data_IF_758305185147
#
_entry.id   IF_758305185147
#
_cell.length_a   1.000
_cell.length_b   1.000
_cell.length_c   1.000
_cell.angle_alpha   90.00
_cell.angle_beta   90.00
_cell.angle_gamma   90.00
#
_symmetry.space_group_name_H-M   'P 1'
#
loop_
_entity.id
_entity.type
_entity.pdbx_description
1 polymer ?
#
# COMPACT_ATOMS: atom_id res chain seq x y z
N UNK A 1 17.84 -2.78 -17.11
CA UNK A 1 19.11 -2.49 -16.30
C UNK A 1 20.66 -2.17 -17.32
N UNK A 2 21.00 -3.57 -17.38
CA UNK A 2 22.49 -3.46 -18.68
C UNK A 2 22.23 -2.95 -19.46
N UNK A 3 21.07 -3.20 -20.43
CA UNK A 3 20.62 -2.41 -21.53
C UNK A 3 20.49 -0.82 -21.99
N UNK A 4 19.88 -0.86 -20.84
CA UNK A 4 19.61 0.82 -20.71
C UNK A 4 20.91 1.74 -20.63
N UNK A 5 21.09 1.28 -19.64
CA UNK A 5 22.63 2.04 -19.15
C UNK A 5 23.60 2.03 -20.84
N UNK A 6 23.56 0.53 -21.32
CA UNK A 6 24.76 0.53 -22.73
C UNK A 6 23.81 1.21 -23.86
N UNK A 7 22.35 1.60 -23.71
CA UNK A 7 22.00 2.34 -24.63
C UNK A 7 22.82 3.45 -24.71
N UNK A 8 22.13 4.55 -23.38
CA UNK A 8 22.87 5.22 -22.91
C UNK A 8 24.45 5.92 -22.94
N UNK A 9 24.83 4.71 -22.75
CA UNK A 9 26.36 5.21 -23.21
C UNK A 9 26.47 5.43 -24.96
N UNK A 10 25.73 4.43 -25.49
CA UNK A 10 26.34 4.01 -26.96
C UNK A 10 25.61 5.84 -27.26
N UNK A 11 24.40 6.24 -26.69
CA UNK A 11 24.07 7.76 -27.32
C UNK A 11 24.68 8.49 -26.53
N UNK A 12 25.52 8.87 -25.48
CA UNK A 12 26.58 9.66 -25.10
C UNK A 12 27.52 9.59 -26.09
N UNK A 13 28.19 8.32 -26.20
CA UNK A 13 29.24 8.09 -26.84
C UNK A 13 29.36 8.73 -28.31
N UNK A 14 27.99 8.42 -28.87
CA UNK A 14 27.77 8.64 -30.46
C UNK A 14 27.84 10.46 -30.39
N UNK A 15 27.09 10.80 -29.57
CA UNK A 15 27.32 12.37 -29.38
C UNK A 15 28.22 12.55 -28.93
N UNK A 16 29.23 12.96 -27.80
CA UNK A 16 30.66 12.83 -28.01
C UNK A 16 31.77 12.56 -29.08
N UNK A 17 31.34 12.09 -30.18
CA UNK A 17 31.90 11.22 -31.36
C UNK A 17 31.82 12.57 -32.32
N UNK A 18 30.47 12.52 -32.58
CA UNK A 18 30.01 13.13 -33.61
C UNK A 18 30.23 15.15 -33.36
N UNK A 19 30.00 14.99 -31.89
CA UNK A 19 30.69 16.35 -31.70
C UNK A 19 32.02 17.09 -31.54
N UNK A 20 33.10 16.19 -31.31
CA UNK A 20 34.49 15.93 -31.15
C UNK A 20 35.03 16.28 -32.95
N UNK A 21 34.14 15.27 -33.59
CA UNK A 21 34.49 15.78 -35.02
C UNK A 21 33.48 17.13 -35.37
N UNK A 22 32.77 17.45 -35.37
CA UNK A 22 32.14 18.80 -35.50
C UNK A 22 33.04 20.01 -34.90
N UNK A 23 33.07 20.05 -34.02
CA UNK A 23 34.56 20.87 -33.03
C UNK A 23 35.60 20.95 -33.35
N UNK A 24 36.25 19.61 -34.43
CA UNK A 24 37.80 20.14 -34.73
C UNK A 24 37.50 20.61 -36.11
N UNK A 25 36.36 19.95 -36.96
CA UNK A 25 35.67 20.83 -38.57
C UNK A 25 35.38 22.31 -38.27
N UNK A 26 34.52 23.12 -36.98
CA UNK A 26 34.26 24.06 -37.00
C UNK A 26 36.04 25.12 -36.43
N UNK A 27 36.61 24.66 -35.55
CA UNK A 27 38.07 25.15 -34.93
C UNK A 27 38.76 25.34 -36.26
N UNK A 28 39.05 24.31 -37.08
CA UNK A 28 39.79 24.80 -38.66
C UNK A 28 39.26 25.48 -39.27
N UNK A 29 37.97 25.80 -39.52
CA UNK A 29 37.24 26.43 -40.60
C UNK A 29 37.30 27.90 -39.65
N UNK A 30 36.96 27.96 -38.57
CA UNK A 30 37.41 29.33 -37.62
C UNK A 30 39.15 29.64 -37.73
N UNK A 31 39.98 28.66 -38.04
CA UNK A 31 41.27 28.93 -38.10
C UNK A 31 41.88 29.82 -39.50
N UNK A 32 40.87 29.21 -40.66
CA UNK A 32 40.62 29.47 -41.69
C UNK A 32 40.32 31.17 -41.93
N UNK A 33 39.33 30.97 -41.30
CA UNK A 33 38.40 32.35 -41.82
C UNK A 33 39.39 33.77 -40.84
N UNK A 34 39.93 33.28 -39.89
CA UNK A 34 40.54 34.25 -38.87
C UNK A 34 41.89 34.71 -39.60
N UNK A 35 42.71 33.69 -40.36
CA UNK A 35 43.78 33.92 -41.30
C UNK A 35 43.33 34.71 -42.16
N UNK A 36 41.87 34.37 -43.21
CA UNK A 36 41.79 35.13 -44.13
C UNK A 36 41.52 36.46 -43.78
N UNK A 37 40.66 36.87 -42.07
CA UNK A 37 40.32 38.15 -41.90
C UNK A 37 41.72 38.76 -41.79
N UNK A 38 42.74 38.26 -40.80
CA UNK A 38 44.27 38.72 -41.00
C UNK A 38 44.69 39.22 -42.13
N UNK A 39 44.89 38.65 -43.14
CA UNK A 39 45.38 39.00 -44.69
C UNK A 39 44.29 40.08 -45.35
N UNK A 40 43.29 39.87 -44.93
CA UNK A 40 42.10 40.94 -45.99
C UNK A 40 42.48 42.13 -44.79
N UNK A 41 43.00 42.04 -44.08
CA UNK A 41 42.93 43.59 -42.94
C UNK A 41 44.40 43.99 -42.87
N UNK A 42 45.58 43.51 -43.27
CA UNK A 42 46.69 43.60 -43.41
C UNK A 42 46.55 44.43 -44.88
N UNK A 43 45.76 43.92 -46.39
CA UNK A 43 45.53 44.39 -47.09
C UNK A 43 44.93 45.76 -47.37
N UNK A 44 43.87 45.76 -46.33
CA UNK A 44 43.11 47.02 -46.39
C UNK A 44 43.94 48.04 -45.90
N UNK A 45 44.56 47.82 -44.70
CA UNK A 45 45.49 48.97 -44.18
C UNK A 45 46.70 49.05 -44.71
N UNK A 46 47.52 48.25 -45.97
CA UNK A 46 48.04 48.95 -47.05
C UNK A 46 47.66 49.61 -48.13
N UNK A 47 46.34 49.75 -48.82
CA UNK A 47 45.32 50.30 -49.61
C UNK A 47 44.69 51.42 -49.34
N UNK A 48 44.50 51.17 -47.58
CA UNK A 48 44.28 52.59 -47.21
C UNK A 48 44.87 54.12 -47.60
N UNK A 49 46.26 53.74 -47.41
CA UNK A 49 47.35 54.62 -47.12
C UNK A 49 47.27 55.10 -49.04
N UNK A 50 47.13 53.94 -49.76
CA UNK A 50 47.37 54.06 -51.53
C UNK A 50 46.20 54.83 -51.87
N UNK A 51 46.76 55.05 -53.27
CA UNK A 51 45.09 55.85 -54.19
C UNK A 51 44.58 55.10 -54.96
N UNK A 52 43.93 53.69 -54.33
CA UNK A 52 43.16 53.03 -55.52
C UNK A 52 41.68 52.88 -55.18
N UNK A 53 40.73 52.64 -56.63
CA UNK A 53 39.64 52.04 -55.87
C UNK A 53 38.86 50.75 -55.40
N UNK A 54 39.90 49.77 -55.10
CA UNK A 54 39.50 48.37 -54.79
C UNK A 54 39.04 48.67 -53.26
N UNK A 55 39.20 49.44 -52.16
CA UNK A 55 39.21 49.76 -50.85
C UNK A 55 37.89 49.27 -50.46
N UNK A 56 36.53 49.50 -51.36
CA UNK A 56 34.98 48.79 -50.72
C UNK A 56 34.83 47.57 -50.82
N UNK A 57 35.14 46.99 -51.74
CA UNK A 57 34.96 45.82 -52.33
C UNK A 57 35.88 44.96 -51.03
N UNK A 58 37.26 45.07 -50.86
CA UNK A 58 37.66 44.71 -49.36
C UNK A 58 37.28 44.61 -48.33
N UNK A 59 36.94 45.70 -47.78
CA UNK A 59 36.12 46.14 -46.67
C UNK A 59 34.93 45.49 -46.14
N UNK A 60 34.14 45.20 -47.04
CA UNK A 60 33.00 44.58 -47.28
C UNK A 60 33.03 42.84 -46.91
N UNK A 61 34.10 42.27 -47.92
CA UNK A 61 34.28 41.28 -47.84
C UNK A 61 34.93 41.04 -46.61
N UNK A 62 35.72 41.47 -45.89
CA UNK A 62 36.40 42.06 -44.35
C UNK A 62 35.24 41.71 -43.29
N UNK A 63 34.29 42.59 -43.61
CA UNK A 63 33.03 42.75 -42.54
C UNK A 63 32.27 41.64 -42.98
N UNK A 64 32.22 40.98 -43.93
CA UNK A 64 31.23 39.51 -43.86
C UNK A 64 31.77 38.55 -43.38
N UNK A 65 32.95 38.33 -43.46
CA UNK A 65 33.88 37.37 -42.77
C UNK A 65 34.07 37.54 -41.46
N UNK A 66 33.66 38.57 -41.04
CA UNK A 66 34.04 38.62 -39.70
C UNK A 66 32.58 38.17 -38.77
N UNK A 67 31.43 38.76 -39.71
CA UNK A 67 29.62 38.69 -39.16
C UNK A 67 29.91 36.58 -39.38
N UNK A 68 30.42 36.37 -39.93
CA UNK A 68 30.29 34.80 -40.54
C UNK A 68 30.70 34.05 -39.06
N UNK A 69 32.12 34.55 -38.60
CA UNK A 69 32.91 33.74 -37.41
C UNK A 69 31.78 34.23 -36.22
N UNK A 70 31.71 35.69 -36.04
CA UNK A 70 30.76 36.01 -34.94
C UNK A 70 29.48 34.95 -34.84
N UNK A 71 28.86 34.82 -35.80
CA UNK A 71 27.85 33.81 -35.95
C UNK A 71 27.98 32.04 -35.66
N UNK A 72 29.39 31.50 -36.37
CA UNK A 72 30.12 30.66 -35.68
C UNK A 72 30.36 30.41 -34.42
N UNK A 73 31.01 31.00 -33.30
CA UNK A 73 31.06 31.33 -32.90
C UNK A 73 29.58 31.47 -31.29
N UNK A 74 28.69 32.14 -31.76
CA UNK A 74 27.28 32.25 -31.06
C UNK A 74 27.07 31.28 -30.71
N UNK A 75 26.70 30.12 -32.21
CA UNK A 75 26.15 28.69 -32.44
C UNK A 75 26.85 27.98 -31.15
N UNK A 76 28.40 27.99 -31.19
CA UNK A 76 29.32 27.26 -30.72
C UNK A 76 28.96 27.25 -29.46
N UNK A 77 28.59 28.34 -28.76
CA UNK A 77 28.51 29.07 -27.23
C UNK A 77 27.34 28.53 -27.11
N UNK A 78 25.99 28.60 -27.77
CA UNK A 78 24.52 27.89 -27.36
C UNK A 78 24.55 26.33 -27.14
N UNK A 79 25.47 25.88 -28.12
CA UNK A 79 25.64 24.51 -27.70
C UNK A 79 26.36 23.99 -26.09
N UNK A 80 27.71 24.43 -26.29
CA UNK A 80 28.22 24.36 -25.30
C UNK A 80 27.36 24.13 -23.77
N UNK A 81 26.51 26.09 -23.84
CA UNK A 81 25.99 25.90 -22.96
C UNK A 81 24.61 25.17 -22.16
N UNK A 82 23.82 24.79 -23.64
CA UNK A 82 22.71 23.33 -23.57
C UNK A 82 23.26 22.44 -23.14
N UNK A 83 24.34 21.63 -23.63
CA UNK A 83 24.88 20.57 -23.16
C UNK A 83 24.57 19.70 -22.17
N UNK A 84 25.32 20.33 -21.18
CA UNK A 84 25.27 19.93 -19.69
C UNK A 84 23.52 19.94 -18.70
N UNK A 85 23.09 20.52 -19.06
CA UNK A 85 21.51 20.69 -19.34
C UNK A 85 20.54 19.43 -19.20
N UNK A 86 20.80 19.62 -21.08
CA UNK A 86 20.04 18.67 -21.68
C UNK A 86 20.48 17.14 -21.14
N UNK A 87 21.48 16.48 -20.64
CA UNK A 87 22.32 15.45 -20.09
C UNK A 87 21.50 15.18 -18.84
N UNK A 88 21.86 16.21 -17.77
CA UNK A 88 21.34 16.02 -16.81
C UNK A 88 19.80 16.09 -16.43
N UNK A 89 19.30 16.37 -17.54
CA UNK A 89 17.91 16.55 -17.29
C UNK A 89 17.61 14.87 -17.74
N UNK A 90 18.19 14.33 -18.45
CA UNK A 90 17.97 13.00 -19.57
C UNK A 90 18.36 11.77 -18.00
N UNK A 91 19.08 12.08 -17.28
CA UNK A 91 19.34 11.45 -16.40
C UNK A 91 18.46 11.39 -15.36
N UNK A 92 18.34 12.76 -15.09
CA UNK A 92 17.48 13.29 -13.79
C UNK A 92 15.61 12.21 -14.31
N UNK A 93 15.27 12.11 -15.44
CA UNK A 93 14.17 11.81 -16.13
C UNK A 93 14.37 10.05 -16.03
N UNK A 94 15.28 9.83 -16.26
CA UNK A 94 15.95 7.93 -15.77
C UNK A 94 15.72 7.89 -14.51
N UNK A 95 16.01 8.56 -13.29
CA UNK A 95 16.19 7.87 -12.09
C UNK A 95 14.83 8.53 -11.84
N UNK A 96 13.98 8.99 -11.98
CA UNK A 96 12.63 9.63 -11.95
C UNK A 96 11.69 8.56 -12.25
N UNK A 97 12.06 7.67 -13.71
CA UNK A 97 11.43 6.59 -14.54
C UNK A 97 11.47 6.00 -13.56
N UNK A 98 12.56 5.36 -13.19
CA UNK A 98 12.98 4.35 -12.22
C UNK A 98 12.62 4.26 -10.86
N UNK A 99 12.77 5.25 -10.03
CA UNK A 99 11.72 5.07 -8.56
C UNK A 99 10.59 5.11 -9.01
N UNK A 100 9.32 5.46 -10.19
CA UNK A 100 8.18 5.15 -10.62
C UNK A 100 7.78 4.46 -10.65
N UNK A 101 8.32 3.19 -11.18
CA UNK A 101 9.00 2.06 -11.78
C UNK A 101 8.79 0.81 -10.55
N UNK A 102 9.63 1.35 -9.49
CA UNK A 102 9.41 0.66 -8.88
C UNK A 102 8.68 0.82 -7.55
N UNK A 103 7.90 2.15 -7.27
CA UNK A 103 6.74 2.45 -6.79
C UNK A 103 5.41 1.66 -7.17
N UNK A 104 5.39 1.37 -8.68
CA UNK A 104 4.51 0.73 -9.68
C UNK A 104 4.66 -0.54 -8.98
N UNK A 105 5.54 -1.21 -9.40
CA UNK A 105 5.94 -2.82 -9.22
C UNK A 105 5.62 -3.18 -7.38
N UNK A 106 5.87 -2.36 -6.49
CA UNK A 106 5.39 -2.19 -5.28
C UNK A 106 3.77 -2.74 -4.92
N UNK A 107 3.71 -1.31 -5.62
CA UNK A 107 1.62 -1.19 -5.85
C UNK A 107 1.06 -2.65 -6.54
N UNK A 108 1.42 -2.92 -7.45
CA UNK A 108 0.62 -4.29 -8.26
C UNK A 108 1.04 -5.33 -7.28
N UNK A 109 2.16 -5.66 -6.70
CA UNK A 109 2.24 -6.81 -5.85
C UNK A 109 1.51 -6.69 -4.82
N UNK A 110 1.45 -5.73 -3.95
CA UNK A 110 0.58 -5.41 -2.94
C UNK A 110 -1.24 -5.07 -3.16
N UNK A 111 -1.59 -5.23 -4.23
CA UNK A 111 -3.10 -5.86 -4.95
C UNK A 111 -3.37 -6.83 -5.07
N UNK A 112 -1.82 -7.45 -5.53
CA UNK A 112 -2.46 -9.10 -5.72
C UNK A 112 -2.58 -9.68 -4.52
N UNK A 113 -1.91 -9.44 -3.09
CA UNK A 113 -1.92 -9.76 -1.95
C UNK A 113 -3.61 -9.37 -1.19
N UNK A 114 -3.72 -8.25 -1.65
CA UNK A 114 -5.40 -7.87 -1.39
C UNK A 114 -6.17 -8.50 -1.94
N UNK A 115 -6.26 -9.72 -3.19
CA UNK A 115 -6.66 -9.79 -4.08
C UNK A 115 -6.43 -11.83 -3.15
N UNK A 116 -5.73 -11.60 -3.31
CA UNK A 116 -5.50 -13.37 -1.72
C UNK A 116 -6.41 -13.15 -0.73
N UNK A 117 -6.05 -12.01 -0.01
CA UNK A 117 -6.86 -11.90 1.17
C UNK A 117 -8.24 -11.87 1.06
N UNK A 118 -8.87 -11.54 -0.57
CA UNK A 118 -10.02 -10.96 -0.68
C UNK A 118 -10.83 -12.80 -1.03
N UNK A 119 -9.99 -13.54 -1.58
CA UNK A 119 -9.90 -15.24 -1.76
C UNK A 119 -10.15 -15.86 -0.90
N UNK A 120 -9.25 -15.49 0.30
CA UNK A 120 -9.56 -16.05 1.47
C UNK A 120 -10.47 -16.05 2.23
N UNK A 121 -11.15 -14.94 2.38
CA UNK A 121 -12.39 -14.34 2.87
C UNK A 121 -13.31 -14.83 1.81
N UNK A 122 -13.54 -15.14 0.94
CA UNK A 122 -14.84 -15.56 0.32
C UNK A 122 -14.56 -17.33 0.16
N UNK A 123 -13.42 -17.93 0.43
CA UNK A 123 -13.59 -19.20 0.74
C UNK A 123 -13.93 -19.85 2.32
N UNK A 124 -13.45 -18.79 2.72
CA UNK A 124 -13.74 -19.39 4.27
C UNK A 124 -15.66 -18.69 4.79
N UNK A 125 -16.07 -17.89 4.17
CA UNK A 125 -17.14 -16.94 4.38
C UNK A 125 -18.30 -17.75 3.67
N UNK A 126 -18.04 -18.42 2.12
CA UNK A 126 -19.03 -18.29 0.96
C UNK A 126 -18.68 -19.69 0.64
N UNK A 127 -19.19 -21.32 1.37
CA UNK A 127 -18.27 -22.65 1.01
C UNK A 127 -19.72 -22.59 -0.23
N UNK A 128 -19.21 -22.30 -1.65
CA UNK A 128 -20.14 -22.58 -2.75
C UNK A 128 -20.22 -24.71 -2.21
N UNK A 129 -21.03 -24.92 -1.22
CA UNK A 129 -21.29 -26.24 -1.40
C UNK A 129 -22.88 -26.57 -1.55
N UNK A 130 -23.07 -27.70 -2.34
CA UNK A 130 -24.43 -27.95 -2.86
C UNK A 130 -24.51 -28.82 -1.70
N UNK A 131 -25.01 -28.55 -0.78
CA UNK A 131 -25.45 -29.44 0.41
C UNK A 131 -25.31 -29.04 1.81
N UNK A 132 -25.99 -29.15 2.85
CA UNK A 132 -26.76 -28.52 3.83
C UNK A 132 -25.27 -27.35 4.40
N UNK A 133 -25.60 -26.13 5.22
CA UNK A 133 -24.13 -25.64 5.00
C UNK A 133 -23.86 -26.32 6.54
N UNK A 134 -22.63 -26.71 6.20
CA UNK A 134 -21.42 -26.88 7.18
C UNK A 134 -21.45 -25.88 8.41
N UNK A 135 -21.85 -25.61 9.16
CA UNK A 135 -21.30 -24.57 10.21
C UNK A 135 -19.79 -24.41 10.91
N UNK A 136 -18.99 -24.83 9.79
CA UNK A 136 -17.71 -24.97 9.75
C UNK A 136 -16.97 -23.23 10.32
N UNK A 137 -17.73 -22.19 10.15
CA UNK A 137 -17.21 -20.74 10.50
C UNK A 137 -17.11 -20.76 12.35
N UNK A 138 -18.15 -21.18 12.46
CA UNK A 138 -18.67 -21.22 13.78
C UNK A 138 -18.06 -21.78 14.87
N UNK A 139 -17.34 -23.05 14.20
CA UNK A 139 -16.71 -23.89 14.34
C UNK A 139 -15.03 -23.70 14.38
N UNK A 140 -14.68 -22.71 13.80
CA UNK A 140 -13.16 -22.53 13.40
C UNK A 140 -12.97 -21.70 15.22
N UNK A 141 -11.98 -21.83 15.34
CA UNK A 141 -11.08 -20.86 16.35
C UNK A 141 -11.22 -19.51 15.66
N UNK A 142 -11.37 -18.23 16.28
CA UNK A 142 -11.13 -16.59 15.71
C UNK A 142 -9.76 -16.53 15.65
N UNK A 143 -8.89 -16.68 16.14
CA UNK A 143 -7.29 -16.61 15.79
C UNK A 143 -7.23 -17.11 14.43
N UNK A 144 -7.55 -18.11 14.50
CA UNK A 144 -7.51 -19.06 13.19
C UNK A 144 -7.84 -18.56 11.71
N UNK A 145 -8.59 -17.93 12.51
CA UNK A 145 -9.90 -17.36 11.13
C UNK A 145 -9.05 -16.32 10.60
N UNK A 146 -8.99 -15.23 11.89
CA UNK A 146 -8.34 -13.61 11.33
C UNK A 146 -6.98 -14.22 10.72
N UNK A 147 -6.21 -14.97 11.70
CA UNK A 147 -4.69 -15.20 10.67
C UNK A 147 -4.74 -15.62 9.04
N UNK A 148 -5.86 -16.15 9.05
CA UNK A 148 -6.07 -16.84 8.15
C UNK A 148 -6.40 -15.85 6.79
N UNK A 149 -7.21 -14.39 7.40
CA UNK A 149 -7.48 -13.40 6.28
C UNK A 149 -6.67 -12.48 6.24
N UNK A 150 -5.12 -12.09 7.32
CA UNK A 150 -4.65 -11.49 7.55
C UNK A 150 -3.27 -11.84 6.60
N UNK A 151 -3.04 -13.29 6.54
CA UNK A 151 -1.65 -14.28 6.40
C UNK A 151 -0.49 -13.69 5.33
N UNK A 152 -1.22 -12.78 4.25
CA UNK A 152 -0.24 -12.00 3.72
C UNK A 152 0.49 -10.68 4.21
N UNK A 153 -0.92 -10.00 4.94
CA UNK A 153 -0.11 -8.54 5.76
C UNK A 153 0.77 -9.30 6.77
N UNK A 154 0.48 -10.46 7.45
CA UNK A 154 1.24 -10.87 8.12
C UNK A 154 2.54 -11.56 7.61
N UNK A 155 2.81 -12.18 6.76
CA UNK A 155 3.87 -12.86 6.33
C UNK A 155 4.57 -11.79 5.21
N UNK A 156 4.37 -10.85 4.92
CA UNK A 156 5.17 -10.10 3.62
C UNK A 156 4.75 -8.40 3.87
N UNK A 157 4.93 -8.44 5.24
CA UNK A 157 4.51 -6.77 5.79
C UNK A 157 5.91 -6.14 5.44
N UNK A 158 7.03 -6.17 5.29
CA UNK A 158 7.91 -5.53 4.28
C UNK A 158 7.24 -4.55 3.36
N UNK A 159 6.85 -5.77 1.99
CA UNK A 159 5.89 -4.66 1.16
C UNK A 159 5.06 -3.80 1.24
N UNK A 160 3.85 -3.78 2.53
CA UNK A 160 2.83 -3.07 2.84
C UNK A 160 3.32 -2.05 3.57
N UNK A 161 4.60 -1.88 4.02
CA UNK A 161 5.32 -0.65 4.38
C UNK A 161 6.57 0.01 3.97
N UNK A 162 6.77 -0.99 2.55
CA UNK A 162 7.82 -0.27 2.11
C UNK A 162 9.17 -0.46 3.13
N UNK A 163 9.83 -1.75 3.52
CA UNK A 163 10.99 -1.70 4.77
C UNK A 163 11.40 -2.26 4.36
N UNK A 164 13.16 -2.46 3.93
CA UNK A 164 13.89 -3.56 3.89
C UNK A 164 14.14 -4.74 4.62
N UNK A 165 14.29 -4.39 5.85
CA UNK A 165 14.43 -5.37 6.83
C UNK A 165 14.21 -4.47 8.37
N UNK A 166 12.91 -5.05 8.93
CA UNK A 166 12.68 -4.96 10.07
C UNK A 166 12.05 -6.05 10.80
N UNK A 167 11.91 -6.50 11.88
CA UNK A 167 11.33 -7.29 13.12
C UNK A 167 10.32 -6.49 12.97
N UNK A 168 9.09 -7.43 12.86
CA UNK A 168 7.57 -6.83 13.64
C UNK A 168 6.65 -7.75 14.44
N UNK A 169 5.85 -6.45 15.35
CA UNK A 169 5.00 -7.07 15.86
C UNK A 169 3.89 -7.03 15.18
N UNK A 170 2.89 -7.76 14.58
CA UNK A 170 1.63 -7.78 14.36
C UNK A 170 0.44 -8.48 14.66
N UNK A 171 -0.63 -7.20 15.35
CA UNK A 171 -1.58 -8.39 15.41
C UNK A 171 -3.01 -7.50 15.49
N UNK A 172 -3.89 -7.79 15.89
CA UNK A 172 -5.28 -7.25 16.37
C UNK A 172 -6.12 -7.20 17.71
N UNK A 173 -6.29 -5.82 18.19
CA UNK A 173 -7.11 -5.48 18.99
C UNK A 173 -8.64 -5.37 19.06
N UNK A 174 -8.84 -6.26 19.17
CA UNK A 174 -10.82 -6.32 19.29
C UNK A 174 -11.34 -5.84 20.76
N UNK A 175 -12.74 -5.07 20.60
CA UNK A 175 -13.55 -4.80 21.69
C UNK A 175 -15.27 -5.31 21.42
N UNK A 176 -15.20 -5.47 22.71
CA UNK A 176 -17.07 -6.32 22.47
C UNK A 176 -17.05 -7.33 21.50
N UNK A 177 -16.49 -7.98 21.33
CA UNK A 177 -16.68 -9.14 20.32
C UNK A 177 -17.31 -10.27 21.07
N UNK A 178 -17.73 -11.13 20.32
CA UNK A 178 -18.52 -12.69 20.89
C UNK A 178 -17.83 -13.54 20.38
N UNK A 179 -17.27 -14.08 21.65
CA UNK A 179 -16.73 -15.20 21.60
C UNK A 179 -16.99 -16.41 22.59
N UNK A 180 -16.57 -17.74 22.16
CA UNK A 180 -17.32 -18.91 22.58
C UNK A 180 -16.81 -19.88 23.62
N UNK A 181 -16.99 -19.35 24.81
CA UNK A 181 -16.22 -19.76 25.89
C UNK A 181 -17.04 -21.30 26.81
N UNK A 182 -16.93 -22.11 26.43
CA UNK A 182 -17.08 -23.62 26.71
C UNK A 182 -18.80 -23.49 25.68
N UNK A 183 -19.92 -23.61 26.42
CA UNK A 183 -21.31 -23.44 26.31
C UNK A 183 -22.23 -22.16 25.88
N UNK A 184 -20.99 -21.11 26.38
CA UNK A 184 -21.31 -19.61 26.83
C UNK A 184 -20.82 -19.15 25.38
N UNK A 185 -21.39 -17.62 24.99
CA UNK A 185 -21.31 -17.01 24.41
C UNK A 185 -21.12 -15.55 25.37
N UNK A 186 -20.28 -15.02 25.16
CA UNK A 186 -19.29 -13.84 26.11
C UNK A 186 -19.03 -12.72 24.99
N UNK A 187 -18.66 -11.56 25.17
CA UNK A 187 -18.24 -10.53 24.86
C UNK A 187 -16.90 -10.24 25.91
N UNK A 188 -15.95 -10.25 24.69
CA UNK A 188 -14.75 -9.93 25.49
C UNK A 188 -14.14 -9.00 24.53
N UNK A 189 -12.84 -8.41 25.56
CA UNK A 189 -11.80 -7.35 24.27
C UNK A 189 -10.85 -8.35 24.56
N UNK A 190 -10.33 -8.39 23.00
CA UNK A 190 -9.02 -9.62 23.28
C UNK A 190 -7.63 -8.60 21.80
N UNK A 191 -6.61 -9.27 22.28
CA UNK A 191 -5.66 -8.92 21.77
C UNK A 191 -4.86 -10.59 20.74
N UNK A 192 -5.01 -10.06 19.54
CA UNK A 192 -4.43 -11.68 19.00
C UNK A 192 -3.33 -11.16 17.97
N UNK A 193 -2.08 -11.67 18.48
CA UNK A 193 -1.05 -11.54 18.15
C UNK A 193 -0.34 -12.31 16.60
N UNK A 194 -0.22 -12.15 15.74
CA UNK A 194 -0.58 -13.30 14.92
C UNK A 194 1.81 -13.38 14.60
N UNK A 195 1.80 -12.23 14.58
CA UNK A 195 3.75 -12.47 14.66
C UNK A 195 4.39 -11.53 15.59
N UNK A 196 5.16 -11.70 16.27
CA UNK A 196 6.05 -11.22 17.06
C UNK A 196 7.71 -11.39 17.15
N UNK A 197 8.69 -10.81 16.13
CA UNK A 197 9.79 -10.91 15.61
C UNK A 197 10.22 -10.11 17.06
N UNK A 198 9.53 -8.77 17.33
CA UNK A 198 10.55 -7.95 18.46
C UNK A 198 10.23 -8.25 19.81
N UNK A 199 9.57 -9.66 20.21
CA UNK A 199 9.31 -10.10 21.44
C UNK A 199 8.86 -9.20 22.43
N UNK A 200 6.90 -8.79 22.13
CA UNK A 200 6.72 -7.47 22.79
C UNK A 200 5.49 -8.36 23.16
N UNK A 201 5.14 -9.48 23.26
CA UNK A 201 3.74 -10.03 23.97
C UNK A 201 3.68 -10.19 24.95
N UNK A 202 4.47 -9.86 25.77
CA UNK A 202 4.21 -9.36 27.62
C UNK A 202 4.08 -7.79 27.30
N UNK A 203 4.46 -6.93 26.82
CA UNK A 203 4.43 -5.91 27.12
C UNK A 203 2.83 -5.32 26.15
N UNK A 204 2.05 -6.06 25.67
CA UNK A 204 1.03 -5.61 24.51
C UNK A 204 -0.29 -5.96 25.47
N UNK A 205 -1.07 -4.87 25.54
CA UNK A 205 -2.50 -5.02 26.46
C UNK A 205 -3.00 -6.61 26.13
N UNK A 206 -3.62 -6.97 26.87
CA UNK A 206 -4.29 -8.42 27.04
C UNK A 206 -5.82 -8.04 26.56
N UNK A 207 -5.83 -7.07 27.85
CA UNK A 207 -7.97 -6.66 28.08
C UNK A 207 -7.37 -5.02 28.39
N UNK A 208 -8.48 -4.02 27.81
CA UNK A 208 -8.58 -2.79 28.42
C UNK A 208 -9.02 -2.82 29.91
N UNK A 209 -9.56 -3.32 30.78
CA UNK A 209 -9.30 -3.31 32.08
C UNK A 209 -8.36 -4.19 32.98
N UNK A 210 -7.20 -5.05 32.52
CA UNK A 210 -5.76 -5.16 33.21
C UNK A 210 -4.97 -4.71 32.76
N UNK A 211 -4.49 -3.58 33.20
CA UNK A 211 -2.96 -2.40 33.06
C UNK A 211 -2.61 -2.58 34.78
N UNK A 212 -1.39 -2.96 34.08
CA UNK A 212 -0.48 -3.00 35.23
C UNK A 212 0.95 -1.63 34.89
N UNK A 213 -0.17 -0.15 36.24
CA UNK A 213 0.69 0.29 35.80
C UNK A 213 2.44 0.62 36.02
N UNK A 214 2.77 -0.39 36.11
CA UNK A 214 4.49 -0.09 36.41
C UNK A 214 5.22 -0.47 34.39
N UNK A 215 4.02 -0.88 33.79
CA UNK A 215 4.69 -0.93 32.16
C UNK A 215 4.24 0.10 31.23
N UNK A 216 5.26 1.02 31.07
CA UNK A 216 4.84 2.70 30.07
C UNK A 216 4.92 2.15 28.87
N UNK A 217 5.45 1.16 28.31
CA UNK A 217 5.01 0.71 27.19
C UNK A 217 3.72 -0.06 26.44
N UNK A 218 3.24 -1.05 27.95
CA UNK A 218 1.77 -0.91 27.37
C UNK A 218 0.64 0.07 27.39
N UNK A 219 1.15 0.81 28.21
CA UNK A 219 0.29 2.33 28.77
C UNK A 219 0.30 2.55 27.03
N UNK A 220 1.29 3.06 26.50
CA UNK A 220 1.80 3.66 25.76
C UNK A 220 0.99 3.43 23.87
N UNK A 221 1.15 1.67 23.95
CA UNK A 221 0.58 1.00 22.92
C UNK A 221 -0.85 1.01 23.13
N UNK A 222 -1.67 0.77 24.33
CA UNK A 222 -2.78 0.78 24.38
C UNK A 222 -3.76 2.20 24.28
N UNK A 223 -2.99 3.16 24.18
CA UNK A 223 -3.75 4.95 24.14
C UNK A 223 -3.53 4.96 22.73
N UNK A 224 -2.60 4.45 22.17
CA UNK A 224 -2.65 4.21 20.54
C UNK A 224 -4.06 3.22 19.91
N UNK A 225 -3.83 2.28 20.74
CA UNK A 225 -5.14 1.12 20.28
C UNK A 225 -6.37 2.28 20.67
N UNK A 226 -6.74 3.11 21.35
CA UNK A 226 -8.11 3.81 22.18
C UNK A 226 -7.71 4.91 20.98
N UNK A 227 -6.72 5.76 20.84
CA UNK A 227 -6.89 6.75 20.06
C UNK A 227 -7.64 6.11 18.61
N UNK A 228 -7.11 5.17 17.84
CA UNK A 228 -7.10 5.02 16.69
C UNK A 228 -8.76 4.43 16.61
N UNK A 229 -9.01 3.85 17.53
CA UNK A 229 -10.59 3.23 17.56
C UNK A 229 -11.28 4.68 17.87
N UNK A 230 -11.11 5.71 18.87
CA UNK A 230 -12.14 6.68 19.37
C UNK A 230 -12.12 7.62 18.44
N UNK A 231 -11.17 8.13 17.57
CA UNK A 231 -11.39 9.03 16.38
C UNK A 231 -10.89 8.28 15.01
N UNK A 232 -11.61 7.26 14.90
CA UNK A 232 -11.56 6.32 13.63
C UNK A 232 -10.07 6.92 12.94
N UNK A 233 -9.13 6.94 13.05
CA UNK A 233 -8.08 7.35 12.12
C UNK A 233 -6.89 6.61 12.42
N UNK A 234 -6.03 6.38 11.23
CA UNK A 234 -4.55 6.09 10.78
C UNK A 234 -3.87 7.06 12.01
N UNK A 235 -2.94 6.11 12.68
CA UNK A 235 -1.99 6.90 14.01
C UNK A 235 -0.38 5.70 13.38
N UNK A 236 0.48 6.97 12.88
CA UNK A 236 1.46 6.51 12.83
C UNK A 236 2.50 7.31 13.38
N UNK A 237 3.38 6.55 14.91
CA UNK A 237 4.18 7.46 15.79
C UNK A 237 5.28 6.97 16.53
N UNK A 238 6.52 7.29 16.43
CA UNK A 238 7.50 6.74 17.75
C UNK A 238 6.94 6.74 18.85
N UNK A 239 7.19 5.74 19.04
CA UNK A 239 7.45 5.06 20.50
C UNK A 239 9.18 4.50 21.32
N UNK A 240 9.58 5.36 22.15
CA UNK A 240 10.83 5.29 22.40
C UNK A 240 10.56 4.06 23.83
N UNK A 241 10.97 3.15 23.96
CA UNK A 241 11.11 1.88 25.23
C UNK A 241 12.46 1.67 25.02
N UNK A 242 12.57 1.00 26.51
CA UNK A 242 13.89 0.15 26.72
C UNK A 242 15.24 0.50 25.45
N UNK A 243 15.79 1.97 25.14
CA UNK A 243 16.89 2.40 24.09
C UNK A 243 16.43 1.81 22.46
N UNK A 244 15.30 1.76 22.52
CA UNK A 244 14.85 1.52 21.05
C UNK A 244 13.90 2.43 20.70
N UNK A 245 13.79 2.49 19.47
CA UNK A 245 13.18 3.60 18.55
C UNK A 245 12.14 2.65 17.95
N UNK A 246 10.60 2.43 18.15
CA UNK A 246 9.33 1.64 17.75
C UNK A 246 8.94 2.68 17.10
N UNK A 247 8.81 1.84 16.02
CA UNK A 247 7.55 2.85 14.88
C UNK A 247 5.89 2.33 15.21
N UNK A 248 4.90 2.65 15.62
CA UNK A 248 3.52 2.01 15.86
C UNK A 248 2.80 2.27 14.68
N UNK A 249 2.34 1.49 13.81
CA UNK A 249 1.15 1.80 13.25
C UNK A 249 -0.03 1.45 13.65
N UNK A 250 -1.07 1.97 13.91
CA UNK A 250 -2.58 0.94 13.98
C UNK A 250 -3.38 2.05 12.94
N UNK A 251 -4.58 0.74 12.44
CA UNK A 251 -5.60 1.31 11.70
C UNK A 251 -6.65 1.05 12.44
N UNK A 252 -7.61 1.34 12.58
CA UNK A 252 -9.17 1.26 12.83
C UNK A 252 -9.99 0.05 12.09
N UNK A 253 -10.39 -0.70 12.44
CA UNK A 253 -11.08 -1.64 11.83
C UNK A 253 -12.42 -0.90 12.14
N UNK A 254 -13.33 -0.74 10.91
CA UNK A 254 -14.48 -0.39 10.63
C UNK A 254 -15.46 -1.18 11.13
N UNK A 255 -16.49 -0.67 11.26
CA UNK A 255 -17.36 -2.13 11.38
C UNK A 255 -18.39 -1.74 9.96
N UNK A 256 -19.01 -2.92 9.90
CA UNK A 256 -19.72 -3.02 8.74
C UNK A 256 -21.40 -2.25 8.33
N UNK A 257 -21.47 -1.54 9.29
CA UNK A 257 -22.43 -0.47 9.87
C UNK A 257 -21.65 0.74 10.12
N UNK A 258 -22.07 1.62 8.75
CA UNK A 258 -21.14 3.43 8.50
C UNK A 258 -21.32 3.65 9.46
N UNK A 259 -22.63 4.00 10.76
CA UNK A 259 -23.19 4.72 11.79
C UNK A 259 -22.09 4.30 13.01
N UNK A 260 -21.84 2.77 13.21
CA UNK A 260 -21.40 1.84 14.10
C UNK A 260 -19.60 2.72 14.40
N UNK A 261 -19.49 2.91 15.59
CA UNK A 261 -17.92 2.87 16.34
C UNK A 261 -17.15 1.68 15.75
N UNK A 262 -15.63 1.59 15.37
CA UNK A 262 -14.85 0.90 14.87
C UNK A 262 -15.36 -0.64 16.43
N UNK A 263 -14.69 -1.17 15.63
CA UNK A 263 -14.43 -2.75 16.55
C UNK A 263 -13.35 -2.94 16.81
N UNK A 264 -12.56 -2.56 16.91
CA UNK A 264 -10.72 -2.92 16.85
C UNK A 264 -9.90 -1.66 16.17
N UNK A 265 -8.69 -2.70 16.61
CA UNK A 265 -7.52 -1.95 15.66
C UNK A 265 -6.98 -2.86 15.19
N UNK A 266 -6.06 -2.36 13.84
CA UNK A 266 -5.28 -3.46 13.19
C UNK A 266 -4.11 -2.73 13.62
N UNK A 267 -2.75 -3.82 13.91
CA UNK A 267 -1.67 -2.99 14.59
C UNK A 267 -0.39 -3.49 13.71
N UNK A 268 1.08 -2.79 13.36
CA UNK A 268 1.63 -3.29 13.26
C UNK A 268 3.25 -2.34 14.19
N UNK A 269 4.17 -2.95 14.83
CA UNK A 269 5.03 -2.33 15.58
C UNK A 269 6.55 -2.56 15.04
N UNK A 270 7.36 -2.10 14.97
CA UNK A 270 8.61 -2.35 14.03
C UNK A 270 9.89 -1.12 14.18
N UNK A 271 11.18 -2.13 14.73
CA UNK A 271 12.23 -0.78 14.64
C UNK A 271 12.94 -0.15 13.57
N UNK A 272 12.99 1.28 13.79
CA UNK A 272 14.44 1.98 12.59
C UNK A 272 13.78 2.45 11.16
N UNK A 273 12.39 2.70 11.47
CA UNK A 273 11.65 4.08 10.58
C UNK A 273 11.34 4.95 10.40
N UNK A 274 11.67 6.16 10.33
CA UNK A 274 10.89 7.52 10.63
C UNK A 274 9.52 7.56 10.11
N UNK A 275 9.36 6.81 8.84
CA UNK A 275 7.88 7.12 8.19
C UNK A 275 7.38 5.96 7.70
N UNK A 276 6.56 5.42 7.60
CA UNK A 276 5.90 4.52 6.61
C UNK A 276 6.07 4.69 5.12
N UNK A 277 5.25 3.97 4.07
CA UNK A 277 4.67 4.25 2.70
C UNK A 277 3.50 5.17 3.06
N UNK A 278 3.62 5.95 1.63
CA UNK A 278 2.75 6.78 1.38
C UNK A 278 1.12 6.21 1.37
N UNK A 279 0.79 4.62 0.80
CA UNK A 279 0.12 3.76 1.00
C UNK A 279 -0.26 2.93 1.88
N UNK A 280 0.05 2.75 3.15
CA UNK A 280 0.03 2.39 3.86
C UNK A 280 -1.05 2.70 4.79
N UNK A 281 -1.86 3.29 4.64
CA UNK A 281 -2.93 3.97 5.29
C UNK A 281 -4.26 3.45 4.57
N UNK A 282 -4.47 3.24 3.70
CA UNK A 282 -4.93 2.56 2.32
C UNK A 282 -4.94 0.98 2.76
N UNK A 283 -4.12 0.42 2.74
CA UNK A 283 -3.46 -0.86 2.95
C UNK A 283 -3.97 -1.09 3.91
N UNK A 284 -3.71 -0.53 5.08
CA UNK A 284 -4.73 -1.11 6.48
C UNK A 284 -6.02 -0.72 6.89
N UNK A 285 -6.76 0.08 5.80
CA UNK A 285 -7.90 0.48 5.69
C UNK A 285 -8.83 -0.93 5.24
N UNK A 286 -8.22 -0.73 4.08
CA UNK A 286 -8.46 -1.78 3.26
C UNK A 286 -8.69 -3.49 3.88
N UNK A 287 -7.55 -3.84 4.61
CA UNK A 287 -7.53 -5.22 5.44
C UNK A 287 -8.43 -4.81 6.91
N UNK A 288 -8.64 -4.18 7.30
CA UNK A 288 -10.05 -3.64 8.23
C UNK A 288 -11.15 -3.89 7.61
N UNK A 289 -11.32 -3.75 6.72
CA UNK A 289 -12.52 -4.60 6.16
C UNK A 289 -12.88 -5.93 5.71
N UNK A 290 -12.05 -6.20 5.04
CA UNK A 290 -11.71 -7.69 5.10
C UNK A 290 -12.08 -8.56 6.76
N UNK A 291 -11.56 -7.83 7.67
CA UNK A 291 -11.54 -8.30 9.05
C UNK A 291 -12.79 -8.11 9.61
N UNK A 292 -13.43 -7.12 9.17
CA UNK A 292 -14.56 -6.68 9.40
C UNK A 292 -16.15 -7.36 8.82
N UNK A 293 -15.51 -7.93 7.47
CA UNK A 293 -17.13 -9.01 6.91
C UNK A 293 -16.65 -10.11 7.59
N UNK A 294 -15.30 -10.32 7.56
CA UNK A 294 -15.23 -11.90 8.13
C UNK A 294 -15.85 -11.69 9.50
N UNK A 295 -15.18 -11.22 10.55
CA UNK A 295 -16.07 -10.83 12.39
C UNK A 295 -17.25 -11.00 12.05
N UNK A 296 -17.80 -9.91 11.64
CA UNK A 296 -19.61 -9.98 11.03
C UNK A 296 -20.42 -11.01 10.83
N UNK A 297 -19.46 -12.35 9.89
CA UNK A 297 -19.92 -13.15 9.26
C UNK A 297 -19.92 -14.47 10.62
N UNK A 298 -18.67 -14.59 11.50
CA UNK A 298 -18.15 -15.29 12.92
C UNK A 298 -19.34 -14.50 13.45
N UNK A 299 -19.70 -13.73 13.73
CA UNK A 299 -20.73 -13.22 14.91
C UNK A 299 -22.18 -13.86 14.67
N UNK A 300 -22.63 -13.45 13.28
CA UNK A 300 -23.66 -13.92 12.88
C UNK A 300 -23.91 -15.72 12.61
N UNK A 301 -22.95 -16.02 12.82
CA UNK A 301 -23.04 -17.87 12.90
C UNK A 301 -22.90 -18.14 14.63
N UNK A 302 -22.53 -17.40 15.31
CA UNK A 302 -22.36 -17.80 16.35
C UNK A 302 -24.14 -17.76 17.06
N UNK A 303 -24.36 -16.63 17.01
CA UNK A 303 -26.09 -15.96 17.29
C UNK A 303 -26.82 -16.98 16.92
N UNK A 304 -26.86 -17.39 15.36
CA UNK A 304 -27.59 -18.61 14.56
C UNK A 304 -27.72 -19.65 15.80
N UNK A 305 -26.38 -20.14 15.89
CA UNK A 305 -26.10 -21.65 16.83
C UNK A 305 -26.62 -21.50 18.03
N UNK A 306 -26.79 -20.11 18.66
CA UNK A 306 -26.81 -20.24 19.99
C UNK A 306 -28.42 -20.27 20.01
N UNK A 307 -28.91 -18.85 19.38
CA UNK A 307 -30.65 -19.35 19.12
C UNK A 307 -31.52 -20.55 18.68
N UNK A 308 -30.81 -21.04 18.17
CA UNK A 308 -31.53 -22.78 17.30
C UNK A 308 -31.33 -24.03 19.06
N UNK A 309 -30.11 -23.50 19.66
CA UNK A 309 -30.10 -24.50 20.65
C UNK A 309 -31.22 -23.76 21.60
N UNK A 310 -31.75 -22.55 21.84
CA UNK A 310 -32.29 -22.17 22.99
C UNK A 310 -33.61 -22.96 22.42
N UNK A 311 -34.26 -22.07 21.15
CA UNK A 311 -35.35 -22.61 20.80
C UNK A 311 -35.73 -24.39 20.93
N UNK A 312 -34.50 -25.46 20.73
CA UNK A 312 -34.93 -26.57 21.52
C UNK A 312 -35.28 -27.02 22.66
N UNK A 313 -34.98 -26.22 24.06
CA UNK A 313 -35.29 -26.09 25.17
C UNK A 313 -36.47 -25.74 25.40
N UNK A 314 -37.20 -25.13 24.63
CA UNK A 314 -38.71 -25.21 24.88
C UNK A 314 -39.43 -26.24 24.41
N UNK A 315 -39.53 -27.38 25.23
CA UNK A 315 -40.83 -28.34 25.69
C UNK A 315 -41.75 -28.01 24.48
N UNK A 316 -41.92 -27.91 23.44
CA UNK A 316 -43.52 -27.81 22.71
C UNK A 316 -44.05 -28.73 23.58
N UNK A 317 -44.80 -28.52 24.60
CA UNK A 317 -46.16 -28.34 24.82
C UNK A 317 -47.43 -28.46 23.88
N UNK A 318 -47.18 -29.04 23.01
CA UNK A 318 -48.59 -29.66 22.03
C UNK A 318 -49.50 -29.62 23.39
N UNK A 319 -50.35 -28.44 22.99
CA UNK A 319 -51.45 -28.40 23.95
C UNK A 319 -52.14 -29.66 23.25
N UNK A 320 -52.71 -31.04 24.07
CA UNK A 320 -53.30 -31.36 23.73
C UNK A 320 -54.35 -30.95 23.62
N UNK A 321 -54.82 -31.12 21.80
CA UNK A 321 -56.21 -30.41 21.65
C UNK A 321 -57.12 -31.05 22.12
N UNK A 322 -57.83 -30.88 23.10
CA UNK A 322 -58.86 -30.77 24.00
C UNK A 322 -59.85 -31.35 22.93
N UNK A 323 -60.57 -32.47 22.66
CA UNK A 323 -61.10 -32.79 21.34
C UNK A 323 -62.55 -32.66 22.34
N UNK A 324 -63.54 -31.91 21.91
CA UNK A 324 -64.36 -31.73 22.18
C UNK A 324 -65.37 -32.73 22.53
N UNK A 325 -66.24 -33.36 23.68
CA UNK A 325 -66.57 -34.32 24.13
C UNK A 325 -67.54 -34.65 23.12
N UNK A 326 -68.30 -34.19 22.25
CA UNK A 326 -69.32 -34.58 21.43
C UNK A 326 -68.00 -35.21 20.29
N UNK A 327 -67.00 -34.64 19.83
CA UNK A 327 -66.18 -35.63 18.98
C UNK A 327 -65.87 -36.97 19.37
N UNK A 328 -65.29 -37.02 20.79
CA UNK A 328 -64.89 -38.15 21.21
C UNK A 328 -66.25 -39.49 21.27
N UNK A 329 -67.57 -38.83 21.47
CA UNK A 329 -68.68 -39.61 21.64
C UNK A 329 -69.16 -40.18 19.95
N UNK A 330 -69.05 -39.33 19.52
CA UNK A 330 -68.68 -39.36 17.34
C UNK A 330 -67.56 -40.81 17.37
N UNK A 331 -66.77 -40.98 17.73
CA UNK A 331 -65.58 -41.53 17.40
C UNK A 331 -65.56 -42.88 18.13
N UNK A 332 -66.50 -42.97 19.81
CA UNK A 332 -66.71 -44.05 20.00
C UNK A 332 -67.83 -45.06 19.45
N UNK A 333 -68.81 -43.86 18.96
CA UNK A 333 -70.06 -44.43 17.80
C UNK A 333 -70.27 -45.05 16.99
N UNK A 334 -68.89 -44.29 15.89
CA UNK A 334 -68.25 -44.99 14.95
C UNK A 334 -67.38 -46.39 15.38
N UNK A 335 -66.56 -46.51 16.06
CA UNK A 335 -66.17 -47.96 16.83
C UNK A 335 -67.16 -49.07 17.27
N UNK A 336 -67.81 -48.61 17.68
CA UNK A 336 -69.33 -49.79 18.15
C UNK A 336 -70.13 -50.25 16.71
N UNK A 337 -70.47 -49.46 15.98
CA UNK A 337 -70.75 -49.47 14.50
C UNK A 337 -69.88 -50.40 13.82
N UNK A 338 -68.89 -50.20 13.79
CA UNK A 338 -67.58 -51.60 13.22
C UNK A 338 -67.35 -52.88 13.82
N UNK A 339 -68.51 -52.98 14.50
CA UNK A 339 -68.02 -54.06 15.49
C UNK A 339 -69.38 -55.24 15.86
N UNK A 340 -70.37 -54.49 15.01
CA UNK A 340 -71.82 -55.00 14.90
C UNK A 340 -72.14 -54.62 13.48
N UNK A 341 -71.68 -55.71 12.38
CA UNK A 341 -72.20 -56.71 12.09
C UNK A 341 -72.57 -57.68 14.12
#
# INVERSE_FOLDING_TARGET
MKEDLYTLYEKLDKYFNFERINSIFTTILKSIILLACGGLFGYVLREYFGSGNIKILALLIFILLLITYIFLESIRLSKERNFPIGILQHLKAIEELQETKKKIDRHNKVFEFIDNSIRSLNSNTCPIAFGEPSNQLCHQNLSDGLKGVLNDLVERTNYFFDVDKSKFTIGVYLENIMVKNNSDIVEASKNFIFKDDLNLEDSLPIDSTHFNSENDLQFKILTKFLESINFSRYLEENINAENRNLLIVCSPIPNVCESCPPIGVIYAIYEGCDKCSTDSENVMLINGRLLSNWISKYEDCLYKTYSTKNETQEPHSHNQIIVPKEVQELIEKKRVKSDEN
#
